data_IF_540435389554
#
_entry.id   IF_540435389554
#
_cell.length_a   1.000
_cell.length_b   1.000
_cell.length_c   1.000
_cell.angle_alpha   90.00
_cell.angle_beta   90.00
_cell.angle_gamma   90.00
#
_symmetry.space_group_name_H-M   'P 1'
#
loop_
_entity.id
_entity.type
_entity.pdbx_description
1 polymer ?
#
# COMPACT_ATOMS: atom_id res chain seq x y z
N UNK A 1 24.89 -7.44 -13.85
CA UNK A 1 24.04 -7.41 -13.00
C UNK A 1 24.18 -5.48 -13.75
N UNK A 2 22.77 -4.61 -14.31
CA UNK A 2 22.62 -3.49 -14.22
C UNK A 2 22.80 -2.68 -12.82
N UNK A 3 22.73 -1.14 -12.76
CA UNK A 3 22.22 -0.30 -11.82
C UNK A 3 21.31 -0.55 -11.24
N UNK A 4 20.48 -1.10 -12.40
CA UNK A 4 18.75 -1.04 -11.79
C UNK A 4 18.40 -2.01 -11.12
N UNK A 5 19.09 -3.29 -11.61
CA UNK A 5 19.12 -4.65 -11.01
C UNK A 5 19.12 -4.38 -9.38
N UNK A 6 20.51 -4.22 -9.85
CA UNK A 6 21.14 -3.57 -7.65
C UNK A 6 20.23 -3.20 -7.45
N UNK A 7 19.56 -1.56 -7.79
CA UNK A 7 18.78 -1.32 -7.00
C UNK A 7 17.35 -1.51 -6.29
N UNK A 8 16.49 -2.04 -7.44
CA UNK A 8 15.68 -3.12 -7.51
C UNK A 8 15.69 -4.06 -5.84
N UNK A 9 17.00 -4.68 -6.00
CA UNK A 9 17.79 -5.66 -4.95
C UNK A 9 18.30 -5.55 -3.76
N UNK A 10 18.42 -4.84 -3.71
CA UNK A 10 18.93 -3.72 -2.72
C UNK A 10 18.08 -2.79 -2.28
N UNK A 11 17.21 -2.66 -2.55
CA UNK A 11 15.95 -1.03 -2.06
C UNK A 11 15.30 -1.33 -1.78
N UNK A 12 14.30 -1.31 -3.41
CA UNK A 12 12.99 -1.36 -3.81
C UNK A 12 12.14 -2.46 -3.20
N UNK A 13 12.81 -3.74 -3.45
CA UNK A 13 11.63 -4.93 -3.25
C UNK A 13 12.54 -5.08 -1.64
N UNK A 14 13.45 -5.11 -1.08
CA UNK A 14 13.25 -5.31 0.10
C UNK A 14 12.84 -4.22 1.05
N UNK A 15 12.42 -2.69 0.60
CA UNK A 15 11.81 -2.07 1.49
C UNK A 15 9.76 -2.26 1.07
N UNK A 16 9.27 -3.28 -0.26
CA UNK A 16 8.43 -3.23 0.18
C UNK A 16 7.85 -4.49 0.81
N UNK A 17 8.53 -5.47 1.01
CA UNK A 17 8.44 -6.50 2.18
C UNK A 17 8.53 -5.70 3.48
N UNK A 18 9.58 -5.43 4.04
CA UNK A 18 9.11 -4.74 5.21
C UNK A 18 7.54 -3.58 5.31
N UNK A 19 7.03 -2.90 4.43
CA UNK A 19 5.88 -2.06 4.66
C UNK A 19 5.00 -3.20 4.26
N UNK A 20 5.26 -4.46 4.22
CA UNK A 20 4.18 -5.76 3.88
C UNK A 20 4.14 -6.00 5.45
N UNK A 21 5.22 -6.13 6.26
CA UNK A 21 5.49 -6.83 7.61
C UNK A 21 4.17 -5.76 8.46
N UNK A 22 4.08 -4.44 8.40
CA UNK A 22 3.66 -3.09 9.08
C UNK A 22 2.08 -3.53 9.19
N UNK A 23 1.82 -3.59 10.63
CA UNK A 23 0.43 -3.85 10.66
C UNK A 23 -0.43 -3.28 10.54
N UNK A 24 -1.28 -3.25 9.37
CA UNK A 24 -2.12 -1.68 8.86
C UNK A 24 -2.68 -3.00 7.24
N UNK A 25 -3.23 -1.44 6.28
CA UNK A 25 -3.80 -1.93 4.78
C UNK A 25 -2.54 -1.77 4.25
N UNK A 26 -2.36 -2.81 3.33
CA UNK A 26 -1.51 -2.87 2.24
C UNK A 26 -1.12 -1.84 1.49
N UNK A 27 -2.23 -0.79 1.14
CA UNK A 27 -1.96 0.04 0.38
C UNK A 27 -0.73 1.32 1.13
N UNK A 28 0.11 1.20 0.24
CA UNK A 28 1.31 1.88 0.04
C UNK A 28 0.80 3.85 -0.18
N UNK A 29 1.08 4.98 0.66
CA UNK A 29 0.69 5.90 0.57
C UNK A 29 1.58 6.23 -1.02
N UNK A 30 1.45 7.42 -1.76
CA UNK A 30 2.38 7.35 -2.51
C UNK A 30 3.44 8.84 -1.91
N UNK A 31 2.67 9.54 -0.87
CA UNK A 31 3.92 10.13 0.01
C UNK A 31 4.71 9.40 0.47
N UNK A 32 5.00 8.18 0.62
CA UNK A 32 6.04 7.05 1.54
C UNK A 32 7.20 7.26 1.37
N UNK A 33 7.69 7.87 2.30
CA UNK A 33 8.89 7.67 2.48
C UNK A 33 9.62 6.52 3.68
N UNK A 34 10.53 5.84 2.66
CA UNK A 34 11.55 5.13 3.52
C UNK A 34 12.29 5.32 4.85
N UNK A 35 11.46 5.35 6.43
CA UNK A 35 12.37 5.81 7.11
C UNK A 35 13.96 5.55 7.72
N UNK A 36 15.00 6.14 8.02
CA UNK A 36 15.76 5.89 8.38
C UNK A 36 16.13 5.08 9.32
N UNK A 37 15.50 4.12 10.07
CA UNK A 37 15.44 3.67 10.89
C UNK A 37 15.17 1.75 10.67
N UNK A 38 15.99 0.73 11.56
CA UNK A 38 15.33 -0.64 11.37
C UNK A 38 13.91 -0.52 11.28
N UNK A 39 13.17 -2.05 10.96
CA UNK A 39 13.75 -2.89 9.77
C UNK A 39 14.27 -2.46 8.53
N UNK A 40 13.98 -1.05 8.11
CA UNK A 40 14.31 -0.30 7.04
C UNK A 40 15.67 -0.86 6.52
N UNK A 41 15.90 -0.65 4.86
CA UNK A 41 17.21 -1.14 4.21
C UNK A 41 17.40 0.38 4.35
N UNK A 42 18.61 0.68 4.87
CA UNK A 42 19.75 1.91 5.31
C UNK A 42 19.74 1.95 3.70
N UNK A 43 20.43 1.75 2.91
CA UNK A 43 20.03 1.99 1.16
C UNK A 43 19.20 2.84 0.39
N UNK A 44 18.34 2.75 0.83
CA UNK A 44 16.54 2.84 0.78
C UNK A 44 16.12 4.32 1.84
N UNK A 45 16.63 4.14 2.79
CA UNK A 45 16.63 5.32 4.03
C UNK A 45 16.36 6.56 3.14
N UNK A 46 15.32 7.53 3.11
CA UNK A 46 14.84 8.82 2.57
C UNK A 46 14.33 8.68 1.25
N UNK A 47 14.42 7.55 0.55
CA UNK A 47 13.47 7.26 -0.80
C UNK A 47 12.14 7.30 -0.69
N UNK A 48 11.57 8.17 -1.77
CA UNK A 48 10.59 8.44 -1.77
C UNK A 48 9.81 7.14 -2.51
N UNK A 49 9.17 5.88 -2.01
CA UNK A 49 9.02 4.52 -2.37
C UNK A 49 7.84 4.59 -2.57
N UNK A 50 6.82 5.51 -1.95
CA UNK A 50 5.60 5.90 -2.57
C UNK A 50 5.21 6.23 -3.64
N UNK A 51 6.33 7.06 -4.31
CA UNK A 51 5.88 7.72 -5.50
C UNK A 51 6.56 5.94 -6.51
N UNK A 52 7.73 6.01 -6.56
CA UNK A 52 8.15 4.44 -6.72
C UNK A 52 7.11 3.74 -7.50
N UNK A 53 6.56 2.96 -6.50
CA UNK A 53 5.61 1.87 -6.68
C UNK A 53 4.34 2.46 -7.21
N UNK A 54 3.85 4.18 -7.29
CA UNK A 54 3.24 4.20 -8.00
C UNK A 54 3.02 4.16 -9.50
N UNK A 55 4.85 4.60 -9.90
CA UNK A 55 5.39 4.85 -11.09
C UNK A 55 5.55 3.35 -11.57
N UNK A 56 5.43 2.07 -11.20
CA UNK A 56 5.64 0.75 -11.21
C UNK A 56 4.00 0.68 -12.12
N UNK A 57 2.88 0.74 -11.10
CA UNK A 57 1.48 0.78 -11.49
C UNK A 57 1.40 0.80 -13.32
N UNK A 58 2.45 1.75 -13.19
CA UNK A 58 2.03 2.84 -14.83
C UNK A 58 2.59 1.97 -15.67
N UNK A 59 3.39 0.98 -14.83
CA UNK A 59 4.98 0.05 -15.46
C UNK A 59 5.78 1.63 -16.06
N UNK A 60 6.12 2.81 -15.60
CA UNK A 60 7.52 3.79 -15.86
C UNK A 60 8.44 3.58 -15.20
N UNK A 61 8.32 2.90 -14.40
CA UNK A 61 9.44 2.11 -13.21
C UNK A 61 9.75 1.00 -13.33
N UNK A 62 11.01 0.52 -13.05
CA UNK A 62 11.43 -1.14 -12.46
C UNK A 62 10.75 -2.31 -13.80
N UNK A 63 10.01 -1.81 -14.65
CA UNK A 63 8.59 -2.39 -15.43
C UNK A 63 9.27 -3.80 -15.63
N UNK A 64 10.39 -4.13 -16.22
CA UNK A 64 11.02 -5.28 -16.38
C UNK A 64 11.52 -6.05 -14.98
N UNK A 65 11.56 -5.45 -14.01
CA UNK A 65 11.91 -6.09 -12.67
C UNK A 65 10.53 -6.48 -11.98
N UNK A 66 9.70 -5.81 -12.36
CA UNK A 66 8.56 -5.76 -11.77
C UNK A 66 8.03 -7.18 -12.18
N UNK A 67 8.27 -7.01 -13.75
CA UNK A 67 6.95 -8.36 -14.51
C UNK A 67 7.79 -9.93 -13.99
N UNK A 68 9.69 -9.41 -13.77
CA UNK A 68 10.25 -10.25 -13.24
C UNK A 68 10.01 -11.42 -12.06
N UNK A 69 9.66 -10.32 -10.76
CA UNK A 69 9.30 -10.15 -9.71
C UNK A 69 7.96 -10.49 -8.93
N UNK A 70 6.85 -10.44 -10.04
CA UNK A 70 5.34 -10.64 -10.10
C UNK A 70 4.97 -11.59 -9.38
N UNK A 71 5.48 -12.82 -8.84
CA UNK A 71 4.81 -13.68 -7.96
C UNK A 71 5.43 -13.26 -6.87
N UNK A 72 6.84 -12.99 -6.69
CA UNK A 72 7.06 -12.31 -4.78
C UNK A 72 6.06 -11.26 -4.87
N UNK A 73 5.94 -10.05 -5.65
CA UNK A 73 5.00 -9.13 -5.13
C UNK A 73 4.01 -9.47 -5.03
N UNK A 74 3.31 -10.98 -5.80
CA UNK A 74 1.87 -10.90 -5.50
C UNK A 74 2.02 -11.50 -4.29
N UNK A 75 2.91 -12.43 -3.70
CA UNK A 75 2.58 -13.38 -2.02
C UNK A 75 2.33 -11.97 -1.40
N UNK A 76 3.37 -11.25 -1.69
CA UNK A 76 3.29 -9.67 -0.67
C UNK A 76 2.37 -8.96 -0.25
N UNK A 77 1.03 -9.14 -1.80
CA UNK A 77 0.00 -8.49 -1.26
C UNK A 77 -0.05 -6.91 -2.21
N UNK A 78 1.20 -7.13 -2.98
CA UNK A 78 0.83 -5.71 -4.06
C UNK A 78 -0.04 -5.31 -4.73
N UNK A 79 -0.83 -3.99 -4.38
CA UNK A 79 -1.71 -3.20 -4.72
C UNK A 79 -1.63 -3.08 -6.07
N UNK A 80 -1.56 -3.75 -7.29
CA UNK A 80 -1.18 -3.34 -9.01
C UNK A 80 -2.62 -2.20 -9.51
N UNK A 81 -3.75 -2.00 -8.80
CA UNK A 81 -4.38 -1.36 -8.79
C UNK A 81 -5.10 -0.84 -7.60
N UNK A 82 -4.74 0.46 -7.34
CA UNK A 82 -4.81 1.22 -6.07
C UNK A 82 -6.33 1.01 -5.72
N UNK A 83 -6.93 1.43 -6.71
CA UNK A 83 -8.50 1.46 -6.22
C UNK A 83 -9.46 0.09 -6.12
N UNK A 84 -9.20 -0.91 -6.71
CA UNK A 84 -9.23 -2.23 -6.48
C UNK A 84 -8.92 -2.64 -4.78
N UNK A 85 -7.55 -2.09 -4.54
CA UNK A 85 -7.42 -2.48 -3.57
C UNK A 85 -7.92 -1.45 -2.25
N UNK A 86 -8.41 -0.42 -2.57
CA UNK A 86 -8.97 0.21 -1.63
C UNK A 86 -10.68 -0.19 -1.53
N UNK A 87 -11.19 -0.38 -2.81
CA UNK A 87 -12.59 -1.29 -2.29
C UNK A 87 -12.72 -2.43 -1.59
N UNK A 88 -11.48 -3.36 -2.05
CA UNK A 88 -11.43 -4.59 -1.02
C UNK A 88 -11.08 -4.69 -0.25
N UNK A 89 -9.97 -3.65 0.36
CA UNK A 89 -9.17 -3.74 1.88
C UNK A 89 -10.02 -3.02 2.63
N UNK A 90 -10.68 -1.71 2.16
CA UNK A 90 -11.40 -0.80 3.43
C UNK A 90 -12.61 -0.76 3.27
N UNK A 91 -13.52 -0.32 1.76
CA UNK A 91 -14.61 0.04 1.59
C UNK A 91 -15.51 -1.54 2.10
N UNK A 92 -14.91 -2.24 1.90
CA UNK A 92 -16.38 -3.87 2.14
C UNK A 92 -16.16 -4.15 2.84
N UNK A 93 -15.09 -4.52 4.03
CA UNK A 93 -14.92 -4.45 5.32
C UNK A 93 -15.28 -3.66 5.97
N UNK A 94 -15.59 -2.10 5.83
CA UNK A 94 -16.04 -1.21 6.25
C UNK A 94 -17.77 -1.59 6.40
N UNK A 95 -18.29 -1.33 5.04
CA UNK A 95 -19.63 -1.77 4.91
C UNK A 95 -19.90 -2.76 5.74
N UNK A 96 -19.46 -4.05 5.88
CA UNK A 96 -19.89 -5.19 6.58
C UNK A 96 -19.75 -4.91 8.17
N UNK A 97 -18.84 -4.07 8.41
CA UNK A 97 -19.20 -3.87 9.87
C UNK A 97 -20.23 -2.51 10.04
N UNK A 98 -20.58 -1.97 9.00
CA UNK A 98 -21.64 -0.53 8.78
C UNK A 98 -22.85 -1.65 8.96
N UNK A 99 -23.53 -2.39 8.30
CA UNK A 99 -24.59 -3.47 8.43
C UNK A 99 -24.60 -4.34 9.49
N UNK A 100 -23.51 -4.91 10.46
CA UNK A 100 -23.83 -5.58 11.51
C UNK A 100 -24.02 -4.36 12.56
N UNK A 101 -23.64 -3.13 12.57
CA UNK A 101 -23.79 -2.80 13.47
C UNK A 101 -24.90 -1.16 14.19
N UNK A 102 -25.42 -1.17 12.27
CA UNK A 102 -26.33 -0.17 12.09
C UNK A 102 -27.37 -0.81 11.19
N UNK A 103 -28.78 -1.19 11.78
CA UNK A 103 -29.69 -2.32 11.67
C UNK A 103 -30.61 -1.38 10.43
N UNK A 104 -30.03 -0.48 9.37
CA UNK A 104 -30.31 0.57 8.28
C UNK A 104 -29.51 0.57 7.52
N UNK A 105 -29.28 -0.59 6.35
CA UNK A 105 -28.32 -0.25 5.15
C UNK A 105 -28.25 0.91 4.71
N UNK A 106 -28.42 1.97 5.27
CA UNK A 106 -28.12 3.77 4.19
C UNK A 106 -27.22 3.95 4.81
N UNK A 107 -26.14 4.50 4.36
CA UNK A 107 -24.65 4.62 4.63
C UNK A 107 -24.82 6.44 4.27
N UNK A 108 -24.44 7.25 5.51
CA UNK A 108 -25.08 8.82 4.85
C UNK A 108 -23.42 9.02 4.29
N UNK A 109 -24.30 10.20 3.24
CA UNK A 109 -23.23 10.79 2.39
C UNK A 109 -21.73 10.91 2.81
N UNK A 110 -21.60 11.66 4.36
CA UNK A 110 -20.49 12.17 4.96
C UNK A 110 -20.16 10.97 5.84
N UNK A 111 -20.22 9.68 6.09
CA UNK A 111 -19.92 8.64 6.75
C UNK A 111 -17.92 8.56 6.81
N UNK A 112 -17.65 8.86 7.72
CA UNK A 112 -16.48 8.38 7.74
C UNK A 112 -16.02 6.83 9.01
N UNK A 113 -15.23 6.22 8.34
CA UNK A 113 -14.63 5.36 8.64
C UNK A 113 -14.16 4.93 9.73
N UNK A 114 -14.49 5.19 11.15
CA UNK A 114 -13.61 5.09 12.49
C UNK A 114 -12.21 4.15 12.27
N UNK A 115 -11.47 4.84 12.81
CA UNK A 115 -9.67 4.03 13.03
C UNK A 115 -9.82 2.81 13.85
N UNK A 116 -10.80 3.14 14.81
CA UNK A 116 -10.75 1.89 16.43
C UNK A 116 -11.74 0.74 15.98
N UNK A 117 -11.14 -0.46 16.56
CA UNK A 117 -12.00 -1.55 16.24
C UNK A 117 -13.43 -1.63 16.35
N UNK A 118 -14.00 -2.28 15.87
CA UNK A 118 -13.65 -3.32 14.71
C UNK A 118 -13.55 -2.67 13.43
N UNK A 119 -13.16 -1.58 13.11
CA UNK A 119 -12.99 -0.75 11.71
C UNK A 119 -12.09 -0.98 11.06
N UNK A 120 -11.62 -1.35 9.82
CA UNK A 120 -10.42 -1.35 9.27
C UNK A 120 -9.25 -0.20 9.32
N UNK A 121 -8.46 0.14 9.90
CA UNK A 121 -7.74 0.94 9.76
C UNK A 121 -7.46 1.49 8.91
N UNK A 122 -7.93 2.49 8.30
CA UNK A 122 -7.67 3.47 7.20
C UNK A 122 -6.36 3.89 7.38
N UNK A 123 -5.22 4.05 6.67
CA UNK A 123 -4.46 5.08 6.01
C UNK A 123 -5.48 6.03 5.75
N UNK A 124 -5.14 6.96 6.70
CA UNK A 124 -5.98 8.52 6.14
C UNK A 124 -6.49 8.59 4.45
N UNK A 125 -7.73 9.02 4.09
CA UNK A 125 -8.33 9.54 3.17
C UNK A 125 -6.95 10.54 2.94
N UNK A 126 -6.29 11.19 2.83
CA UNK A 126 -5.34 11.96 2.38
C UNK A 126 -5.75 12.95 1.64
N UNK A 127 -7.11 13.74 1.22
CA UNK A 127 -7.73 14.19 0.22
C UNK A 127 -6.88 15.06 -0.78
N UNK A 128 -7.57 14.67 -1.97
CA UNK A 128 -7.37 15.75 -2.44
C UNK A 128 -6.92 17.38 -2.11
N UNK A 129 -6.01 17.81 -2.28
CA UNK A 129 -5.95 19.29 -2.12
C UNK A 129 -4.32 19.67 -2.82
#
# INVERSE_FOLDING_TARGET
>A
MTLIDRDWEEKILPSIRVYRQEPGNCIMPQAFVVPSSAPWPEKAWGKPLGIVVSEMRFRKAYAEQAARDKDVLDALGFAWDRSDAVWNEIVIPALEVYVDTCRNGKVPFQFVVPSEDPWPRGSAWDGYS
#
